data_IF_417958370426
#
_entry.id   IF_417958370426
#
_cell.length_a   1.000
_cell.length_b   1.000
_cell.length_c   1.000
_cell.angle_alpha   90.00
_cell.angle_beta   90.00
_cell.angle_gamma   90.00
#
_symmetry.space_group_name_H-M   'P 1'
#
loop_
_entity.id
_entity.type
_entity.pdbx_description
1 polymer ?
#
# COMPACT_ATOMS: atom_id res chain seq x y z
N UNK A 1 15.41 -3.08 13.24
CA UNK A 1 15.48 -4.00 12.43
C UNK A 1 14.60 -4.52 11.21
N UNK A 2 14.85 -4.22 9.94
CA UNK A 2 13.39 -3.97 8.33
C UNK A 2 13.17 -5.54 8.29
N UNK A 3 12.24 -5.94 7.88
CA UNK A 3 11.73 -7.12 7.35
C UNK A 3 12.71 -7.51 5.92
N UNK A 4 12.28 -8.84 5.82
CA UNK A 4 13.50 -9.01 4.34
C UNK A 4 12.78 -8.21 3.07
N UNK A 5 11.32 -8.25 2.98
CA UNK A 5 10.33 -7.63 2.60
C UNK A 5 10.92 -5.91 1.78
N UNK A 6 10.73 -5.39 3.08
CA UNK A 6 11.40 -3.93 3.35
C UNK A 6 12.72 -4.35 2.66
N UNK A 7 13.59 -4.65 3.30
CA UNK A 7 15.50 -4.75 2.63
C UNK A 7 15.42 -5.21 1.11
N UNK A 8 14.32 -5.67 0.69
CA UNK A 8 14.47 -5.84 -0.85
C UNK A 8 13.43 -5.18 -1.75
N UNK A 9 12.53 -3.96 -1.14
CA UNK A 9 12.38 -3.13 -1.37
C UNK A 9 13.34 -2.19 -1.55
N UNK A 10 13.49 -1.67 -0.40
CA UNK A 10 14.66 -0.91 -0.75
C UNK A 10 15.98 -0.71 -1.70
N UNK A 11 16.23 -2.01 -1.88
CA UNK A 11 17.26 -2.54 -2.58
C UNK A 11 16.98 -2.27 -4.09
N UNK A 12 15.40 -2.37 -4.63
CA UNK A 12 14.87 -2.77 -5.91
C UNK A 12 14.09 -1.71 -6.65
N UNK A 13 14.25 -0.23 -4.99
CA UNK A 13 13.75 1.04 -5.41
C UNK A 13 14.43 1.64 -4.43
N UNK A 14 15.66 2.33 -5.10
CA UNK A 14 16.51 3.16 -4.19
C UNK A 14 15.98 4.81 -3.74
N UNK A 15 14.96 5.22 -4.50
CA UNK A 15 14.17 6.95 -4.65
C UNK A 15 12.59 6.69 -3.42
N UNK A 16 12.38 5.48 -2.72
CA UNK A 16 11.67 5.84 -2.22
C UNK A 16 11.68 5.69 -0.34
N UNK A 17 11.10 6.13 0.57
CA UNK A 17 11.04 6.25 1.86
C UNK A 17 9.99 5.25 2.07
N UNK A 18 10.79 4.15 3.22
CA UNK A 18 9.93 2.95 3.89
C UNK A 18 9.78 3.10 5.30
N UNK A 19 8.42 3.08 5.90
CA UNK A 19 8.30 3.01 6.93
C UNK A 19 7.65 1.53 7.21
N UNK A 20 8.09 0.78 8.68
CA UNK A 20 7.10 -0.51 8.94
C UNK A 20 6.22 0.45 10.05
N UNK A 21 5.27 -0.43 10.26
CA UNK A 21 4.02 -0.04 11.00
C UNK A 21 3.52 -1.36 11.91
N UNK A 22 3.79 -1.38 13.01
CA UNK A 22 3.29 -2.73 13.64
C UNK A 22 2.01 -2.59 14.35
N UNK A 23 1.43 -1.56 13.76
CA UNK A 23 -0.31 -2.07 14.17
C UNK A 23 -0.94 -1.68 13.40
N UNK A 24 -2.35 -1.49 13.43
CA UNK A 24 -3.35 -1.18 12.76
C UNK A 24 -3.69 0.28 13.25
N UNK A 25 -3.67 0.21 14.68
CA UNK A 25 -3.75 2.03 15.41
C UNK A 25 -2.46 2.80 14.87
N UNK A 26 -1.40 2.10 15.03
CA UNK A 26 -0.49 2.86 14.20
C UNK A 26 -0.32 4.00 13.47
N UNK A 27 -1.08 2.77 11.97
CA UNK A 27 -1.72 2.76 10.87
C UNK A 27 -2.55 3.83 10.30
N UNK A 28 -3.63 4.03 11.21
CA UNK A 28 -4.28 5.08 11.69
C UNK A 28 -4.14 6.31 11.88
N UNK A 29 -3.56 6.41 12.88
CA UNK A 29 -2.77 7.70 13.56
C UNK A 29 -1.96 8.10 12.39
N UNK A 30 -1.74 7.54 11.71
CA UNK A 30 -0.25 8.03 10.54
C UNK A 30 -1.31 8.64 9.21
N UNK A 31 -2.44 8.16 9.11
CA UNK A 31 -2.94 8.52 7.88
C UNK A 31 -3.83 9.40 8.57
N UNK A 32 -4.78 9.72 9.32
CA UNK A 32 -5.39 10.73 9.88
C UNK A 32 -4.57 11.91 10.04
N UNK A 33 -2.93 11.89 10.04
CA UNK A 33 -2.32 13.25 9.95
C UNK A 33 -2.54 14.01 8.64
N UNK A 34 -2.78 15.64 9.47
CA UNK A 34 -2.94 16.36 7.74
C UNK A 34 -1.54 16.50 7.32
N UNK A 35 -1.66 17.08 5.91
CA UNK A 35 -0.52 16.67 5.00
C UNK A 35 0.19 15.00 5.10
N UNK A 36 -0.58 14.02 5.23
CA UNK A 36 -0.17 12.83 5.65
C UNK A 36 0.75 12.18 4.12
N UNK A 37 1.80 11.66 4.04
CA UNK A 37 2.63 11.57 2.81
C UNK A 37 3.00 10.62 2.26
N UNK A 38 1.93 9.73 2.78
CA UNK A 38 1.32 8.11 2.71
C UNK A 38 1.05 8.03 0.90
N UNK A 39 1.94 7.31 0.14
CA UNK A 39 1.28 7.58 -1.09
C UNK A 39 1.21 5.95 -1.67
N UNK A 40 1.73 4.45 -0.89
CA UNK A 40 1.14 3.31 -0.89
C UNK A 40 0.98 2.81 0.83
N UNK A 41 0.16 1.77 0.78
CA UNK A 41 0.58 1.06 2.04
C UNK A 41 0.42 -0.42 1.61
N UNK A 42 1.18 -1.34 2.14
CA UNK A 42 1.67 -2.60 1.87
C UNK A 42 1.07 -3.46 3.23
N UNK A 43 0.18 -4.36 2.63
CA UNK A 43 -0.05 -4.73 4.66
C UNK A 43 -0.29 -6.91 3.80
N UNK A 44 0.48 -6.99 5.21
CA UNK A 44 0.44 -8.46 5.00
C UNK A 44 -0.17 -9.38 5.72
N UNK A 45 -0.41 -10.52 5.07
CA UNK A 45 -1.33 -12.01 5.85
C UNK A 45 -2.60 -10.94 6.57
N UNK A 46 -3.33 -10.17 5.42
CA UNK A 46 -4.27 -9.83 6.09
C UNK A 46 -5.72 -10.03 6.31
N UNK A 47 -6.21 -10.06 7.26
CA UNK A 47 -7.25 -10.44 7.58
C UNK A 47 -8.78 -10.09 7.35
N UNK A 48 -9.93 -10.34 7.64
CA UNK A 48 -10.90 -9.72 7.57
C UNK A 48 -11.02 -8.22 8.89
N UNK A 49 -11.17 -8.63 9.74
CA UNK A 49 -10.97 -7.56 10.83
C UNK A 49 -10.25 -6.53 10.31
N UNK A 50 -8.38 -6.99 9.90
CA UNK A 50 -7.73 -5.79 9.34
C UNK A 50 -8.59 -5.00 8.17
N UNK A 51 -9.00 -5.54 7.11
CA UNK A 51 -10.25 -4.79 5.72
C UNK A 51 -11.04 -4.62 6.42
N UNK A 52 -11.99 -4.32 7.12
CA UNK A 52 -13.38 -4.38 8.05
C UNK A 52 -12.68 -2.21 8.56
N UNK A 53 -11.78 -2.73 9.68
CA UNK A 53 -11.16 -1.79 10.36
C UNK A 53 -11.26 -0.47 9.17
N UNK A 54 -10.07 -0.84 8.18
CA UNK A 54 -10.05 0.03 6.89
C UNK A 54 -11.21 0.83 6.05
N UNK A 55 -12.01 -0.09 6.17
CA UNK A 55 -13.47 0.45 5.34
C UNK A 55 -13.53 1.95 5.83
N UNK A 56 -13.64 2.20 7.16
CA UNK A 56 -14.35 3.64 7.67
C UNK A 56 -12.81 4.36 7.46
N UNK A 57 -11.88 3.83 6.93
CA UNK A 57 -10.95 5.10 6.41
C UNK A 57 -11.41 5.17 5.01
N UNK A 58 -11.71 4.63 4.54
CA UNK A 58 -12.05 4.86 2.36
C UNK A 58 -11.92 6.27 1.96
N UNK A 59 -12.16 7.08 2.46
CA UNK A 59 -12.29 8.13 1.84
C UNK A 59 -10.43 8.34 2.39
N UNK A 60 -9.82 8.51 2.67
CA UNK A 60 -8.15 8.60 2.89
C UNK A 60 -7.60 7.76 2.21
N UNK A 61 -8.27 6.38 1.85
CA UNK A 61 -7.47 5.26 1.27
C UNK A 61 -7.52 5.53 -0.46
N UNK A 62 -8.85 6.04 -0.45
CA UNK A 62 -8.75 6.41 -2.35
C UNK A 62 -7.85 7.59 -2.69
N UNK A 63 -7.05 8.20 -1.83
CA UNK A 63 -6.08 8.55 -2.58
C UNK A 63 -4.52 8.37 -2.09
N UNK A 64 -4.68 6.49 -1.57
CA UNK A 64 -3.63 5.74 -1.42
C UNK A 64 -3.20 4.91 -2.18
N UNK A 65 -2.46 3.80 -2.80
CA UNK A 65 -2.26 2.99 -3.30
C UNK A 65 -2.21 1.78 -2.30
N UNK A 66 -3.42 0.87 -2.11
CA UNK A 66 -3.37 0.29 -1.02
C UNK A 66 -3.20 -1.11 -1.72
N UNK A 67 -1.90 -1.89 -1.46
CA UNK A 67 -1.72 -3.37 -1.77
C UNK A 67 -1.77 -4.31 -0.21
N UNK A 68 -2.71 -5.28 -1.12
CA UNK A 68 -3.53 -6.27 -0.01
C UNK A 68 -2.18 -7.45 -0.28
N UNK A 69 -1.82 -8.20 0.84
CA UNK A 69 -1.43 -9.52 0.50
C UNK A 69 -1.96 -10.55 1.59
N UNK A 70 -2.22 -11.43 0.88
CA UNK A 70 -3.79 -12.44 1.18
C UNK A 70 -3.50 -13.73 0.96
N UNK A 71 -3.31 -14.50 2.02
CA UNK A 71 -2.81 -16.41 1.97
C UNK A 71 -4.04 -16.74 0.84
N UNK A 72 -4.07 -17.43 -0.11
CA UNK A 72 -5.01 -18.49 -1.06
C UNK A 72 -6.16 -18.54 -0.72
N UNK A 73 -6.25 -19.21 0.55
CA UNK A 73 -6.87 -20.15 1.52
C UNK A 73 -7.88 -19.27 2.02
N UNK A 74 -7.51 -17.86 2.07
CA UNK A 74 -8.56 -16.83 2.71
C UNK A 74 -8.75 -15.63 1.40
N UNK A 75 -7.86 -15.87 0.19
CA UNK A 75 -8.77 -15.06 -0.88
C UNK A 75 -9.87 -15.19 -1.16
N UNK A 76 -10.65 -15.96 -1.55
CA UNK A 76 -12.40 -16.31 -1.47
C UNK A 76 -13.17 -15.01 -0.72
N UNK A 77 -12.72 -15.53 0.51
CA UNK A 77 -13.88 -14.63 1.72
C UNK A 77 -13.49 -13.18 1.68
N UNK A 78 -12.27 -13.02 1.84
CA UNK A 78 -11.84 -11.65 1.63
C UNK A 78 -11.44 -10.64 0.42
N UNK A 79 -11.58 -11.28 -0.71
CA UNK A 79 -11.49 -10.65 -1.94
C UNK A 79 -13.03 -9.43 -2.07
N UNK A 80 -14.22 -9.80 -1.80
CA UNK A 80 -15.43 -9.41 -1.84
C UNK A 80 -14.78 -8.33 -1.28
N UNK A 81 -14.43 -7.80 -0.12
CA UNK A 81 -14.24 -6.85 1.36
C UNK A 81 -13.07 -5.62 0.67
N UNK A 82 -11.91 -6.67 0.38
CA UNK A 82 -10.77 -5.81 -0.36
C UNK A 82 -11.13 -4.64 -1.37
N UNK A 83 -12.35 -5.65 -2.33
CA UNK A 83 -12.72 -4.88 -3.27
C UNK A 83 -13.31 -3.44 -3.02
N UNK A 84 -14.22 -3.65 -2.21
CA UNK A 84 -14.70 -2.71 -1.37
C UNK A 84 -13.87 -1.10 -1.16
N UNK A 85 -12.53 -1.85 -0.70
CA UNK A 85 -11.35 -0.54 -0.65
C UNK A 85 -10.46 0.08 -1.41
N UNK A 86 -10.84 0.08 -2.65
CA UNK A 86 -10.57 0.63 -3.51
C UNK A 86 -9.02 0.18 -3.88
N UNK A 87 -8.56 -1.60 -3.53
CA UNK A 87 -7.37 -1.71 -3.26
C UNK A 87 -6.84 -1.60 -4.74
N UNK A 88 -5.54 -1.51 -4.80
CA UNK A 88 -4.89 -1.39 -5.94
C UNK A 88 -4.07 -2.53 -6.29
N UNK A 89 -3.95 -3.50 -5.47
CA UNK A 89 -2.98 -5.02 -5.99
C UNK A 89 -3.86 -5.80 -4.48
N UNK A 90 -3.82 -7.52 -4.92
CA UNK A 90 -4.42 -8.16 -4.35
C UNK A 90 -3.31 -9.27 -4.51
N UNK A 91 -2.22 -9.65 -3.65
CA UNK A 91 -0.98 -10.55 -4.23
C UNK A 91 -1.18 -11.73 -3.06
N UNK A 92 -0.06 -12.99 -3.22
CA UNK A 92 0.10 -13.68 -2.55
C UNK A 92 1.33 -13.86 -1.67
N UNK A 93 1.54 -14.10 -0.15
CA UNK A 93 3.05 -13.84 0.42
C UNK A 93 3.89 -14.84 -0.43
N UNK A 94 3.84 -15.53 -1.27
CA UNK A 94 4.78 -15.54 -1.93
C UNK A 94 5.45 -15.23 -3.46
N UNK A 95 4.84 -14.17 -3.71
CA UNK A 95 4.43 -13.50 -4.96
C UNK A 95 5.79 -12.30 -4.75
N UNK A 96 6.53 -12.17 -3.96
CA UNK A 96 7.25 -10.68 -3.95
C UNK A 96 7.49 -9.83 -4.79
N UNK A 97 8.13 -10.83 -5.88
CA UNK A 97 8.55 -10.05 -7.33
C UNK A 97 7.07 -9.61 -7.78
N UNK A 98 5.90 -10.18 -7.28
CA UNK A 98 5.15 -9.32 -7.75
C UNK A 98 4.48 -7.88 -7.26
N UNK A 99 4.67 -8.30 -5.98
CA UNK A 99 4.59 -7.32 -4.80
C UNK A 99 5.32 -5.92 -5.47
N UNK A 100 6.94 -6.12 -5.61
CA UNK A 100 7.51 -5.42 -6.57
C UNK A 100 7.60 -4.78 -7.61
N UNK A 101 7.07 -5.67 -8.28
CA UNK A 101 6.81 -5.43 -10.09
C UNK A 101 5.47 -4.17 -10.19
N UNK A 102 4.68 -4.75 -9.18
CA UNK A 102 3.48 -3.67 -8.78
C UNK A 102 3.63 -2.44 -8.01
N UNK A 103 4.87 -2.40 -7.35
CA UNK A 103 5.44 -1.02 -6.58
C UNK A 103 6.02 -0.20 -7.60
N UNK A 104 6.87 -1.11 -8.44
CA UNK A 104 7.79 0.15 -9.73
C UNK A 104 6.43 0.78 -10.40
N UNK A 105 5.52 0.01 -10.72
CA UNK A 105 4.66 0.34 -11.94
C UNK A 105 3.57 1.89 -11.15
N UNK A 106 3.70 1.95 -9.54
CA UNK A 106 3.17 2.67 -9.00
C UNK A 106 4.31 4.38 -8.32
N UNK A 107 5.07 3.65 -8.14
CA UNK A 107 6.05 4.39 -8.21
C UNK A 107 6.50 5.36 -9.72
N UNK A 108 6.18 4.70 -10.79
CA UNK A 108 6.82 5.30 -11.94
C UNK A 108 5.23 6.09 -12.26
N UNK A 109 3.56 5.97 -12.11
CA UNK A 109 2.90 6.50 -12.05
C UNK A 109 3.34 7.93 -11.20
N UNK A 110 3.17 7.65 -9.81
CA UNK A 110 3.49 8.85 -9.13
C UNK A 110 4.43 10.19 -9.70
N UNK A 111 5.77 9.09 -9.72
CA UNK A 111 6.09 10.16 -10.84
C UNK A 111 6.44 11.06 -11.46
N UNK A 112 5.19 9.99 -12.84
CA UNK A 112 4.77 11.20 -13.90
C UNK A 112 3.64 11.81 -13.28
N UNK A 113 3.05 11.41 -12.38
CA UNK A 113 2.19 12.46 -12.26
C UNK A 113 2.71 13.75 -11.25
N UNK A 114 3.49 13.66 -10.95
CA UNK A 114 4.22 14.66 -9.81
C UNK A 114 5.13 15.50 -11.02
N UNK A 115 5.74 14.88 -12.16
CA UNK A 115 6.49 15.42 -12.83
C UNK A 115 5.68 16.47 -14.04
N UNK A 116 3.99 15.83 -14.60
CA UNK A 116 3.00 17.16 -15.26
C UNK A 116 3.20 18.29 -14.26
N UNK A 117 2.93 18.18 -12.69
CA UNK A 117 2.45 18.96 -11.97
C UNK A 117 3.56 20.28 -11.80
N UNK A 118 4.96 19.59 -12.01
CA UNK A 118 6.13 20.70 -11.94
C UNK A 118 6.07 21.54 -13.46
N UNK A 119 5.72 20.73 -14.45
CA UNK A 119 5.47 21.35 -15.37
C UNK A 119 4.69 22.52 -16.11
N UNK A 120 3.94 23.27 -14.87
CA UNK A 120 2.91 24.05 -14.42
C UNK A 120 3.99 24.85 -13.49
N UNK A 121 4.83 24.91 -13.79
CA UNK A 121 5.59 26.64 -13.05
C UNK A 121 5.33 27.50 -13.59
N UNK A 122 4.05 28.68 -13.70
CA UNK A 122 3.84 29.91 -14.20
C UNK A 122 4.88 30.66 -12.77
#
# INVERSE_FOLDING_TARGET
MGTAVEKRILLELSNIETQQVGSMDTLIQKLCRPLNQIAVIIMLDVDERAISQLSAYKPILDHIYLILVMKEDKRPSLLPLALQLSTSFIGNPEGLDNIISVLKKIVMRIHLRNNIFTDFKL
#
